data_IF_637243584846
#
_entry.id   IF_637243584846
#
_cell.length_a   1.000
_cell.length_b   1.000
_cell.length_c   1.000
_cell.angle_alpha   90.00
_cell.angle_beta   90.00
_cell.angle_gamma   90.00
#
_symmetry.space_group_name_H-M   'P 1'
#
loop_
_entity.id
_entity.type
_entity.pdbx_description
1 polymer ?
#
# COMPACT_ATOMS: atom_id res chain seq x y z
N UNK A 1 -6.25 23.30 -1.62
CA UNK A 1 -6.62 22.58 -0.64
C UNK A 1 -5.70 22.06 0.46
N UNK A 2 -5.22 22.32 1.30
CA UNK A 2 -4.17 21.98 2.10
C UNK A 2 -4.81 21.03 2.89
N UNK A 3 -6.23 20.31 3.02
CA UNK A 3 -6.20 18.94 3.83
C UNK A 3 -5.50 18.09 3.08
N UNK A 4 -5.19 18.01 1.75
CA UNK A 4 -4.50 16.93 1.56
C UNK A 4 -2.94 16.43 1.71
N UNK A 5 -2.74 17.41 2.36
CA UNK A 5 -1.29 17.03 2.83
C UNK A 5 -1.14 16.35 4.16
N UNK A 6 -2.51 15.89 4.62
CA UNK A 6 -2.35 14.80 5.88
C UNK A 6 -2.68 13.67 5.86
N UNK A 7 -2.95 13.44 4.18
CA UNK A 7 -3.40 12.39 3.57
C UNK A 7 -1.81 11.30 3.87
N UNK A 8 -1.43 10.45 4.41
CA UNK A 8 -0.80 9.44 4.04
C UNK A 8 0.68 9.44 4.86
N UNK A 9 0.44 8.57 5.73
CA UNK A 9 2.08 8.35 6.04
C UNK A 9 2.65 6.95 5.38
N UNK A 10 3.91 6.57 5.34
CA UNK A 10 4.14 5.43 5.36
C UNK A 10 3.89 5.04 6.82
N UNK A 11 3.04 3.56 6.94
CA UNK A 11 3.04 3.09 8.22
C UNK A 11 4.16 1.33 8.27
N UNK A 12 4.78 1.98 9.48
CA UNK A 12 5.31 0.94 9.85
C UNK A 12 4.53 -0.06 10.86
N UNK A 13 3.86 -1.33 10.54
CA UNK A 13 3.59 -2.19 12.09
C UNK A 13 4.36 -2.49 12.18
N UNK A 14 3.85 -2.30 13.83
CA UNK A 14 5.10 -3.08 14.90
C UNK A 14 5.52 -4.89 14.16
N UNK A 15 6.14 -5.47 15.11
CA UNK A 15 7.39 -6.27 14.83
C UNK A 15 6.48 -7.50 15.25
N UNK A 16 5.08 -7.56 15.85
CA UNK A 16 4.13 -8.30 16.21
C UNK A 16 3.88 -8.79 14.62
N UNK A 17 3.92 -8.11 13.65
CA UNK A 17 3.30 -8.62 12.20
C UNK A 17 4.62 -9.63 11.81
N UNK A 18 5.51 -9.77 12.24
CA UNK A 18 6.65 -10.47 11.46
C UNK A 18 6.82 -11.52 12.09
N UNK A 19 6.22 -11.85 13.20
CA UNK A 19 6.04 -13.70 13.62
C UNK A 19 5.12 -14.07 12.92
N UNK A 20 4.14 -13.45 12.19
CA UNK A 20 3.02 -14.18 11.60
C UNK A 20 2.99 -13.81 10.29
N UNK A 21 3.88 -13.24 9.66
CA UNK A 21 3.66 -13.33 8.55
C UNK A 21 4.12 -14.44 7.30
N UNK A 22 5.39 -15.53 8.03
CA UNK A 22 5.57 -16.84 7.40
C UNK A 22 4.25 -17.36 7.10
N UNK A 23 3.45 -17.72 8.00
CA UNK A 23 2.45 -18.92 7.25
C UNK A 23 1.15 -17.77 6.56
N UNK A 24 0.74 -16.38 6.86
CA UNK A 24 0.55 -16.04 6.54
C UNK A 24 0.50 -15.47 4.77
N UNK A 25 1.59 -15.20 4.36
CA UNK A 25 2.21 -15.32 3.29
C UNK A 25 1.64 -16.44 1.60
N UNK A 26 2.09 -17.66 2.50
CA UNK A 26 1.44 -19.04 1.64
C UNK A 26 -0.22 -18.91 1.69
N UNK A 27 -0.99 -18.38 2.52
CA UNK A 27 -2.18 -18.34 2.39
C UNK A 27 -2.39 -17.70 1.56
N UNK A 28 -2.29 -16.57 1.15
CA UNK A 28 -2.92 -15.28 0.47
C UNK A 28 -2.23 -15.62 -0.92
N UNK A 29 -1.17 -16.46 -1.67
CA UNK A 29 -0.23 -16.21 -2.69
C UNK A 29 -1.33 -15.76 -3.64
N UNK A 30 -2.64 -16.59 -4.36
CA UNK A 30 -3.15 -16.35 -5.31
C UNK A 30 -3.75 -14.78 -5.93
N UNK A 31 -3.67 -14.44 -4.70
CA UNK A 31 -4.37 -12.93 -4.38
C UNK A 31 -3.46 -11.56 -4.22
N UNK A 32 -2.41 -11.89 -4.65
CA UNK A 32 -1.20 -11.30 -4.19
C UNK A 32 -0.91 -10.62 -5.62
N UNK A 33 -0.39 -9.11 -5.23
CA UNK A 33 -0.02 -8.72 -6.43
C UNK A 33 1.58 -9.35 -6.69
N UNK A 34 1.78 -9.75 -7.76
CA UNK A 34 3.21 -10.21 -8.39
C UNK A 34 4.23 -9.32 -7.79
N UNK A 35 5.55 -10.08 -7.38
CA UNK A 35 6.88 -9.44 -7.01
C UNK A 35 7.57 -10.06 -8.10
N UNK A 36 8.62 -9.51 -8.18
CA UNK A 36 9.49 -9.83 -9.10
C UNK A 36 10.49 -11.07 -7.85
N UNK A 37 11.32 -12.24 -8.28
CA UNK A 37 11.97 -13.05 -7.65
C UNK A 37 13.41 -12.25 -7.42
N UNK A 38 13.83 -12.44 -6.04
CA UNK A 38 15.18 -11.31 -5.34
C UNK A 38 14.79 -10.41 -5.81
N UNK A 39 13.85 -9.92 -5.40
CA UNK A 39 13.60 -8.02 -5.97
C UNK A 39 13.43 -7.38 -4.07
N UNK A 40 13.69 -6.48 -4.33
CA UNK A 40 13.49 -5.61 -2.82
C UNK A 40 12.13 -5.75 -2.19
N UNK A 41 11.02 -5.79 -2.71
CA UNK A 41 9.77 -5.85 -2.43
C UNK A 41 9.52 -7.48 -2.48
N UNK A 42 9.59 -8.20 -1.40
CA UNK A 42 8.82 -9.24 -1.86
C UNK A 42 7.50 -10.17 -1.13
N UNK A 43 6.82 -8.52 -0.78
CA UNK A 43 5.05 -9.00 -0.44
C UNK A 43 4.32 -7.46 -0.74
N UNK A 44 3.02 -7.69 -1.67
CA UNK A 44 2.74 -6.24 -2.00
C UNK A 44 1.11 -6.90 -1.43
N UNK A 45 0.36 -6.17 -0.69
CA UNK A 45 -1.30 -6.26 -0.51
C UNK A 45 -1.88 -7.22 -1.55
N UNK A 46 -3.09 -8.06 -1.26
CA UNK A 46 -4.44 -8.36 -2.18
C UNK A 46 -4.47 -7.10 -2.97
N UNK A 47 -5.27 -7.31 -4.21
CA UNK A 47 -5.15 -6.77 -5.63
C UNK A 47 -7.02 -5.97 -4.98
N UNK A 48 -7.41 -6.51 -4.13
CA UNK A 48 -8.68 -6.23 -3.41
C UNK A 48 -8.31 -5.64 -1.84
N UNK A 49 -8.57 -4.22 -2.05
CA UNK A 49 -8.18 -3.41 -1.08
C UNK A 49 -9.62 -3.47 -0.29
N UNK A 50 -9.60 -3.78 1.45
CA UNK A 50 -11.10 -3.12 2.19
C UNK A 50 -11.29 -2.34 2.30
N UNK A 51 -12.30 -1.58 2.11
CA UNK A 51 -12.87 -0.39 2.50
C UNK A 51 -12.92 0.01 3.78
N UNK A 52 -12.51 0.70 4.62
CA UNK A 52 -12.29 0.75 5.83
C UNK A 52 -12.02 2.24 6.20
N UNK A 53 -11.88 2.32 7.64
CA UNK A 53 -11.44 4.42 8.19
C UNK A 53 -10.26 4.28 7.24
N UNK A 54 -9.46 3.54 7.56
CA UNK A 54 -7.99 3.38 6.92
C UNK A 54 -7.64 2.39 5.89
N UNK A 55 -7.08 2.58 4.99
CA UNK A 55 -6.96 1.79 3.92
C UNK A 55 -5.48 1.75 3.36
N UNK A 56 -4.56 0.31 3.93
CA UNK A 56 -3.40 0.28 3.86
C UNK A 56 -3.11 -0.45 2.27
N UNK A 57 -1.87 -0.45 1.69
CA UNK A 57 -1.52 -0.51 1.07
C UNK A 57 -0.16 -1.48 1.76
N UNK A 58 -0.24 -2.78 1.34
CA UNK A 58 0.63 -3.49 2.76
C UNK A 58 1.94 -3.48 2.04
N UNK A 59 3.21 -3.24 2.21
CA UNK A 59 4.57 -3.43 1.62
C UNK A 59 5.35 -4.39 2.31
N UNK A 60 6.43 -5.28 2.07
CA UNK A 60 7.49 -6.35 2.72
C UNK A 60 8.45 -5.88 2.14
N UNK A 61 9.76 -5.47 2.45
CA UNK A 61 10.49 -5.86 1.85
C UNK A 61 12.03 -6.52 2.09
N UNK A 62 12.36 -7.21 1.58
CA UNK A 62 13.59 -7.82 2.03
C UNK A 62 14.82 -7.56 2.77
N UNK A 63 15.01 -6.16 2.44
CA UNK A 63 16.11 -5.64 3.33
C UNK A 63 15.58 -4.30 3.82
N UNK A 64 16.02 -3.85 4.78
CA UNK A 64 15.93 -2.60 5.12
C UNK A 64 15.91 -1.72 3.99
N UNK A 65 14.40 -0.20 3.51
CA UNK A 65 14.47 0.01 2.00
C UNK A 65 13.70 1.22 2.73
N UNK A 66 14.08 1.95 1.84
CA UNK A 66 12.96 3.31 1.66
C UNK A 66 12.51 3.81 0.69
N UNK A 67 11.19 3.94 0.90
CA UNK A 67 9.81 3.53 -0.01
C UNK A 67 9.58 4.92 -0.29
N UNK A 68 9.05 5.39 -2.05
CA UNK A 68 8.22 6.66 -2.15
C UNK A 68 7.30 6.10 -3.13
N UNK A 69 6.09 6.34 -2.56
CA UNK A 69 4.68 6.49 -2.81
C UNK A 69 4.15 7.26 -3.69
N UNK A 70 3.71 6.88 -4.88
CA UNK A 70 2.13 7.75 -5.26
C UNK A 70 1.05 7.13 -5.52
N UNK A 71 0.01 7.42 -5.00
CA UNK A 71 -1.43 6.65 -4.72
C UNK A 71 -1.94 7.69 -5.26
N UNK A 72 -3.24 6.79 -6.35
CA UNK A 72 -4.03 8.06 -6.91
C UNK A 72 -5.04 7.39 -6.58
N UNK A 73 -6.39 7.60 -5.82
CA UNK A 73 -7.91 7.53 -5.58
C UNK A 73 -8.89 7.86 -7.44
N UNK A 74 -9.06 6.92 -7.93
CA UNK A 74 -9.93 7.36 -8.77
C UNK A 74 -11.09 7.07 -8.78
N UNK A 75 -12.57 7.73 -8.86
CA UNK A 75 -13.51 7.55 -9.54
C UNK A 75 -14.18 8.50 -10.28
N UNK A 76 -15.51 8.07 -10.72
CA UNK A 76 -15.85 9.34 -11.58
C UNK A 76 -16.69 10.49 -10.87
N UNK A 77 -16.02 11.81 -11.28
CA UNK A 77 -16.22 12.97 -10.71
C UNK A 77 -15.44 12.88 -9.02
N UNK A 78 -14.67 11.91 -9.47
CA UNK A 78 -13.40 12.11 -7.81
C UNK A 78 -11.86 11.42 -9.03
N UNK A 79 -11.01 12.43 -8.20
CA UNK A 79 -9.54 12.53 -8.08
C UNK A 79 -8.89 12.57 -7.38
N UNK A 80 -7.58 11.77 -6.66
CA UNK A 80 -6.91 12.51 -5.77
C UNK A 80 -5.38 11.85 -5.78
N UNK A 81 -4.49 12.44 -5.79
CA UNK A 81 -3.16 11.91 -5.38
C UNK A 81 -2.38 12.23 -3.92
N UNK A 82 -1.91 11.30 -4.10
CA UNK A 82 -1.26 11.51 -2.13
C UNK A 82 0.48 10.93 -3.01
N UNK A 83 1.16 11.44 -2.54
CA UNK A 83 2.56 10.93 -2.18
C UNK A 83 3.37 10.91 -1.36
N UNK A 84 3.91 9.43 -1.03
CA UNK A 84 4.44 9.19 0.42
C UNK A 84 5.71 9.02 0.72
N UNK A 85 6.92 9.07 1.42
CA UNK A 85 7.94 8.56 1.78
C UNK A 85 7.98 8.13 3.06
N UNK A 86 9.13 7.27 3.32
CA UNK A 86 9.61 6.67 4.85
C UNK A 86 10.47 5.75 4.83
N UNK A 87 11.13 5.20 5.74
CA UNK A 87 11.75 4.03 5.59
C UNK A 87 11.33 3.07 6.54
N UNK A 88 11.45 1.43 6.08
CA UNK A 88 10.50 0.13 6.32
C UNK A 88 11.60 -0.82 6.37
N UNK A 89 11.58 -1.14 7.87
CA UNK A 89 12.29 -2.04 7.95
C UNK A 89 12.56 -3.54 7.27
N UNK A 90 13.35 -4.32 6.97
CA UNK A 90 13.21 -5.73 6.61
C UNK A 90 12.08 -6.45 7.52
N UNK A 91 11.60 -7.41 6.54
CA UNK A 91 10.37 -8.28 6.90
C UNK A 91 9.61 -7.56 8.29
N UNK A 92 9.03 -6.07 7.75
CA UNK A 92 8.14 -5.64 8.88
C UNK A 92 7.36 -5.14 7.47
N UNK A 93 5.35 -5.14 8.09
CA UNK A 93 4.71 -4.83 7.07
C UNK A 93 4.83 -3.60 7.63
N UNK A 94 4.71 -2.81 6.06
CA UNK A 94 4.00 -0.92 6.04
C UNK A 94 3.71 -0.83 4.61
N UNK A 95 3.56 0.45 4.69
CA UNK A 95 3.52 1.10 3.15
C UNK A 95 2.65 2.21 3.68
N UNK A 96 2.31 2.83 1.82
CA UNK A 96 0.84 3.60 1.91
C UNK A 96 0.04 3.37 2.67
N UNK A 97 -1.29 5.04 3.33
CA UNK A 97 -2.11 4.29 3.52
C UNK A 97 -3.11 5.37 3.38
N UNK A 98 -4.15 5.42 3.36
CA UNK A 98 -5.01 6.79 2.89
C UNK A 98 -6.46 6.64 3.81
N UNK A 99 -6.95 7.94 4.80
CA UNK A 99 -8.00 7.68 5.62
C UNK A 99 -9.01 8.40 4.52
N UNK A 100 -9.94 8.14 4.50
CA UNK A 100 -11.37 8.69 3.97
C UNK A 100 -11.81 9.49 4.78
N UNK A 101 -12.07 10.35 4.54
CA UNK A 101 -13.44 11.16 5.11
C UNK A 101 -14.78 10.74 5.33
N UNK A 102 -15.85 11.05 6.55
CA UNK A 102 -16.95 10.85 6.42
C UNK A 102 -17.70 10.33 5.28
N UNK A 103 -18.21 11.52 4.27
CA UNK A 103 -18.54 11.65 2.80
C UNK A 103 -18.13 10.39 1.95
N UNK A 104 -16.47 10.51 1.78
CA UNK A 104 -15.60 9.56 1.20
C UNK A 104 -16.30 8.39 1.24
N UNK A 105 -15.93 8.14 2.52
CA UNK A 105 -16.39 6.84 3.27
C UNK A 105 -17.41 5.81 3.08
N UNK A 106 -18.64 6.77 2.83
CA UNK A 106 -19.83 6.14 2.64
C UNK A 106 -19.76 5.78 1.54
N UNK A 107 -19.59 6.49 0.78
CA UNK A 107 -19.37 6.32 -0.82
C UNK A 107 -18.89 5.35 -1.33
N UNK A 108 -17.60 5.14 -1.02
CA UNK A 108 -16.77 3.89 -0.79
C UNK A 108 -17.67 2.45 -0.56
N UNK A 109 -18.25 2.66 0.37
CA UNK A 109 -19.26 1.50 1.01
C UNK A 109 -19.78 1.52 0.39
N UNK A 110 -20.57 2.36 0.03
CA UNK A 110 -21.94 1.95 -1.12
C UNK A 110 -21.78 1.43 -2.18
N UNK A 111 -20.51 2.01 -3.16
CA UNK A 111 -19.96 1.38 -4.21
C UNK A 111 -18.68 1.45 -4.51
N UNK A 112 -18.28 0.31 -3.75
CA UNK A 112 -16.69 -0.19 -3.53
C UNK A 112 -15.98 -0.24 -5.25
N UNK A 113 -16.49 -1.12 -6.28
CA UNK A 113 -16.50 -1.35 -7.26
C UNK A 113 -16.43 0.33 -8.22
N UNK A 114 -16.83 1.48 -7.93
CA UNK A 114 -16.67 2.73 -8.96
C UNK A 114 -15.18 3.35 -8.17
N UNK A 115 -14.55 2.56 -7.49
CA UNK A 115 -13.51 3.29 -6.69
C UNK A 115 -12.29 2.05 -7.71
N UNK A 116 -11.04 2.87 -7.74
CA UNK A 116 -9.76 2.00 -8.45
C UNK A 116 -8.88 2.86 -7.20
N UNK A 117 -7.98 2.50 -6.95
CA UNK A 117 -6.83 3.09 -5.84
C UNK A 117 -5.39 2.62 -7.23
N UNK A 118 -5.25 3.32 -7.75
CA UNK A 118 -3.63 3.32 -8.34
C UNK A 118 -1.94 3.55 -7.65
N UNK A 119 -1.52 2.63 -7.51
CA UNK A 119 -0.20 2.92 -6.28
C UNK A 119 0.64 2.67 -7.30
N UNK A 120 1.85 3.23 -7.03
CA UNK A 120 3.12 3.07 -7.33
C UNK A 120 3.75 3.38 -6.32
N UNK A 121 4.80 2.11 -6.03
CA UNK A 121 5.71 1.87 -5.22
C UNK A 121 7.26 1.63 -5.42
N UNK A 122 8.05 2.38 -4.80
CA UNK A 122 9.46 2.38 -5.00
C UNK A 122 10.59 2.19 -4.35
N UNK A 123 11.26 1.23 -3.83
CA UNK A 123 12.02 0.67 -2.57
C UNK A 123 12.91 1.06 -3.40
N UNK A 124 14.23 1.38 -2.65
CA UNK A 124 15.27 1.96 -2.38
C UNK A 124 16.20 1.11 -1.16
N UNK A 125 17.74 0.12 -1.17
CA UNK A 125 18.48 -0.01 -0.42
C UNK A 125 19.25 1.02 0.03
N UNK A 126 19.25 1.49 1.22
CA UNK A 126 19.88 2.59 1.60
C UNK A 126 21.57 2.49 1.83
N UNK A 127 21.56 1.00 1.54
CA UNK A 127 23.33 0.49 1.55
C UNK A 127 24.10 0.26 0.41
N UNK A 128 23.44 -0.17 -0.51
CA UNK A 128 23.36 -0.54 -1.76
C UNK A 128 23.06 0.57 -3.30
N UNK A 129 22.18 1.24 -2.72
CA UNK A 129 21.54 2.26 -3.55
C UNK A 129 20.13 1.03 -4.69
N UNK A 130 20.10 0.06 -4.42
CA UNK A 130 19.21 -0.88 -5.60
C UNK A 130 17.54 -0.60 -5.36
N UNK A 131 17.47 -0.44 -6.31
CA UNK A 131 16.21 -0.04 -6.40
C UNK A 131 15.29 -0.93 -6.70
N UNK A 132 14.04 -1.46 -6.47
CA UNK A 132 12.73 -1.55 -7.11
C UNK A 132 11.70 -1.09 -7.11
N UNK A 133 10.62 -1.22 -8.02
CA UNK A 133 9.69 -0.52 -8.54
C UNK A 133 8.20 -1.95 -8.96
N UNK A 134 7.13 -1.45 -8.34
CA UNK A 134 5.73 -1.99 -8.59
C UNK A 134 4.82 -1.06 -8.76
N UNK A 135 3.75 -0.88 -9.68
CA UNK A 135 2.87 -0.51 -9.80
C UNK A 135 1.77 -1.01 -10.36
N UNK A 136 0.41 -1.35 -9.23
CA UNK A 136 -0.71 -1.77 -9.44
C UNK A 136 -1.77 -0.91 -9.35
N UNK A 137 -3.17 -1.11 -9.97
CA UNK A 137 -4.51 -1.02 -9.24
C UNK A 137 -5.05 -1.90 -8.77
N UNK A 138 -5.57 -1.34 -7.67
CA UNK A 138 -6.05 -1.79 -6.70
C UNK A 138 -7.73 -1.87 -6.93
N UNK A 139 -8.58 -2.73 -6.71
CA UNK A 139 -10.42 -2.98 -6.40
C UNK A 139 -10.21 -2.40 -4.84
N UNK A 140 -11.85 -1.79 -4.52
CA UNK A 140 -11.68 -1.98 -3.49
C UNK A 140 -13.47 -2.96 -3.02
N UNK A 141 -12.85 -3.38 -2.29
CA UNK A 141 -14.17 -4.32 -1.58
C UNK A 141 -14.73 -4.12 -0.22
N UNK A 142 -16.13 -4.30 0.32
CA UNK A 142 -16.43 -4.48 1.57
C UNK A 142 -15.96 -5.00 2.19
#
# INVERSE_FOLDING_TARGET
>A
MSGTSRVGRIVTLAAVACALLVPASTAVAKDRVATKSGALINYVSTAKLKVSKKILVAVVCSVNCNLKTTTTIKAKGYHQTFQLSGALQAGVVGGPFFEPNGPLLKLMKAHPGAFKVVSSITATDPTTGATDAIAHTFKLKR
#
